data_IF_407498860117
#
_entry.id   IF_407498860117
#
_cell.length_a   1.000
_cell.length_b   1.000
_cell.length_c   1.000
_cell.angle_alpha   90.00
_cell.angle_beta   90.00
_cell.angle_gamma   90.00
#
_symmetry.space_group_name_H-M   'P 1'
#
loop_
_entity.id
_entity.type
_entity.pdbx_description
1 polymer ?
#
# COMPACT_ATOMS: atom_id res chain seq x y z
N UNK A 1 -81.77 17.68 -44.71
CA UNK A 1 -81.27 16.44 -44.44
C UNK A 1 -79.96 16.42 -43.69
N UNK A 2 -80.18 15.47 -43.00
CA UNK A 2 -79.32 14.99 -42.19
C UNK A 2 -78.12 14.51 -42.33
N UNK A 3 -77.22 14.65 -41.69
CA UNK A 3 -76.03 14.41 -41.21
C UNK A 3 -75.72 13.11 -40.03
N UNK A 4 -75.25 11.69 -41.05
CA UNK A 4 -75.70 10.60 -40.09
C UNK A 4 -74.01 10.82 -38.62
N UNK A 5 -74.87 10.32 -37.75
CA UNK A 5 -73.53 10.54 -36.54
C UNK A 5 -73.35 8.48 -36.68
N UNK A 6 -71.73 8.63 -37.04
CA UNK A 6 -71.50 7.54 -36.95
C UNK A 6 -70.65 7.18 -35.78
N UNK A 7 -71.63 5.86 -35.04
CA UNK A 7 -71.38 5.30 -34.03
C UNK A 7 -69.57 4.43 -34.15
N UNK A 8 -69.02 4.58 -33.12
CA UNK A 8 -67.49 3.75 -32.94
C UNK A 8 -67.96 2.98 -31.56
N UNK A 9 -68.58 1.61 -32.11
CA UNK A 9 -68.67 0.71 -31.09
C UNK A 9 -67.13 0.19 -30.53
N UNK A 10 -67.42 0.25 -29.35
CA UNK A 10 -66.11 -0.16 -28.60
C UNK A 10 -66.02 -1.59 -28.42
N UNK A 11 -65.25 -2.06 -28.83
CA UNK A 11 -64.68 -3.27 -29.07
C UNK A 11 -64.21 -3.98 -27.34
N UNK A 12 -65.00 -4.48 -26.87
CA UNK A 12 -64.87 -5.54 -25.84
C UNK A 12 -63.26 -6.13 -25.53
N UNK A 13 -62.66 -5.43 -24.83
CA UNK A 13 -60.91 -5.85 -24.59
C UNK A 13 -61.32 -7.09 -23.90
N UNK A 14 -60.92 -8.44 -24.47
CA UNK A 14 -61.23 -9.68 -23.76
C UNK A 14 -60.34 -9.94 -22.62
N UNK A 15 -61.00 -10.57 -21.78
CA UNK A 15 -60.26 -10.57 -19.92
C UNK A 15 -59.38 -11.61 -20.66
N UNK A 16 -58.67 -11.87 -21.00
CA UNK A 16 -57.48 -12.82 -21.05
C UNK A 16 -57.01 -11.94 -21.58
N UNK A 17 -56.52 -10.47 -22.07
CA UNK A 17 -55.22 -9.75 -22.31
C UNK A 17 -54.95 -9.03 -21.04
N UNK A 18 -55.75 -9.23 -19.89
CA UNK A 18 -55.33 -8.40 -18.28
C UNK A 18 -55.12 -9.68 -17.80
N UNK A 19 -54.91 -11.23 -17.98
CA UNK A 19 -55.14 -12.03 -17.39
C UNK A 19 -53.47 -12.22 -17.60
N UNK A 20 -53.21 -12.45 -19.01
CA UNK A 20 -51.71 -12.43 -19.27
C UNK A 20 -50.75 -11.34 -18.83
N UNK A 21 -51.32 -10.00 -18.83
CA UNK A 21 -50.36 -9.08 -18.20
C UNK A 21 -50.45 -9.58 -16.72
N UNK A 22 -51.26 -9.81 -15.85
CA UNK A 22 -51.28 -9.71 -14.50
C UNK A 22 -50.10 -10.94 -14.05
N UNK A 23 -50.23 -12.16 -15.20
CA UNK A 23 -48.99 -13.12 -15.42
C UNK A 23 -47.59 -12.81 -15.43
N UNK A 24 -47.63 -11.97 -16.45
CA UNK A 24 -46.34 -11.12 -16.57
C UNK A 24 -45.94 -10.63 -15.63
N UNK A 25 -46.61 -9.67 -14.75
CA UNK A 25 -46.36 -9.24 -13.68
C UNK A 25 -46.06 -9.75 -12.10
N UNK A 26 -46.89 -10.78 -12.25
CA UNK A 26 -46.37 -11.84 -11.35
C UNK A 26 -44.86 -12.48 -11.06
N UNK A 27 -44.70 -13.25 -12.70
CA UNK A 27 -43.27 -13.83 -13.42
C UNK A 27 -42.56 -13.19 -12.92
N UNK A 28 -42.49 -11.48 -13.27
CA UNK A 28 -41.92 -10.09 -13.19
C UNK A 28 -41.16 -10.01 -11.62
N UNK A 29 -42.23 -9.76 -10.81
CA UNK A 29 -41.74 -9.54 -9.47
C UNK A 29 -41.45 -10.79 -8.76
N UNK A 30 -41.27 -11.95 -9.03
CA UNK A 30 -41.17 -13.36 -8.78
C UNK A 30 -39.60 -13.29 -9.03
N UNK A 31 -39.32 -13.19 -10.34
CA UNK A 31 -37.62 -13.22 -10.73
C UNK A 31 -37.08 -12.39 -10.21
N UNK A 32 -37.29 -10.57 -9.76
CA UNK A 32 -36.95 -9.75 -9.04
C UNK A 32 -36.69 -10.30 -7.33
N UNK A 33 -37.60 -10.86 -7.00
CA UNK A 33 -37.25 -11.41 -5.75
C UNK A 33 -36.52 -12.63 -5.49
N UNK A 34 -36.11 -13.68 -6.65
CA UNK A 34 -35.25 -14.60 -6.74
C UNK A 34 -33.69 -13.85 -6.80
N UNK A 35 -34.02 -13.01 -7.71
CA UNK A 35 -32.39 -11.99 -7.42
C UNK A 35 -32.20 -11.34 -6.59
N UNK A 36 -32.77 -11.01 -5.51
CA UNK A 36 -32.57 -10.30 -4.48
C UNK A 36 -32.47 -11.51 -3.19
N UNK A 37 -32.94 -12.62 -2.81
CA UNK A 37 -33.25 -13.28 -1.93
C UNK A 37 -32.30 -14.51 -2.11
N UNK A 38 -31.59 -15.01 -3.48
CA UNK A 38 -30.65 -15.70 -3.25
C UNK A 38 -29.33 -15.25 -3.29
N UNK A 39 -28.72 -14.02 -3.61
CA UNK A 39 -27.81 -13.60 -3.02
C UNK A 39 -27.56 -13.75 -1.11
N UNK A 40 -28.52 -13.35 -0.74
CA UNK A 40 -29.14 -13.38 0.94
C UNK A 40 -29.16 -15.22 1.49
N UNK A 41 -29.28 -15.65 0.64
CA UNK A 41 -29.51 -17.01 1.27
C UNK A 41 -27.78 -17.67 0.89
N UNK A 42 -27.35 -17.54 0.08
CA UNK A 42 -25.63 -17.77 -0.25
C UNK A 42 -24.75 -16.98 1.05
N UNK A 43 -25.07 -16.26 0.93
CA UNK A 43 -23.83 -15.09 1.94
C UNK A 43 -24.10 -15.93 3.35
N UNK A 44 -25.51 -16.27 4.18
CA UNK A 44 -25.33 -17.09 4.99
C UNK A 44 -25.10 -18.65 5.32
N UNK A 45 -24.35 -19.46 4.02
CA UNK A 45 -24.29 -20.51 3.93
C UNK A 45 -22.36 -20.70 3.41
N UNK A 46 -21.91 -19.67 3.09
CA UNK A 46 -20.42 -19.64 3.16
C UNK A 46 -20.49 -20.67 2.33
N UNK A 47 -20.68 -20.24 0.29
CA UNK A 47 -20.55 -21.45 -0.64
C UNK A 47 -20.03 -20.90 -1.37
N UNK A 48 -18.80 -21.51 -1.93
CA UNK A 48 -18.00 -21.47 -3.21
C UNK A 48 -18.96 -21.03 -4.49
N UNK A 49 -20.11 -21.10 -4.66
CA UNK A 49 -21.02 -20.49 -5.95
C UNK A 49 -21.45 -19.24 -5.73
N UNK A 50 -20.94 -18.74 -4.75
CA UNK A 50 -21.24 -16.94 -4.48
C UNK A 50 -20.21 -16.53 -5.25
N UNK A 51 -19.23 -16.59 -5.53
CA UNK A 51 -17.80 -16.14 -6.41
C UNK A 51 -18.64 -16.08 -8.17
N UNK A 52 -18.89 -17.49 -8.59
CA UNK A 52 -19.25 -18.03 -9.92
C UNK A 52 -20.56 -17.30 -10.18
N UNK A 53 -21.83 -16.72 -9.29
CA UNK A 53 -22.88 -16.40 -9.30
C UNK A 53 -22.57 -14.59 -9.49
N UNK A 54 -21.75 -13.56 -8.62
CA UNK A 54 -21.08 -12.78 -8.94
C UNK A 54 -20.51 -12.30 -10.42
N UNK A 55 -19.59 -13.23 -11.09
CA UNK A 55 -18.67 -13.00 -11.60
C UNK A 55 -19.68 -13.42 -13.19
N UNK A 56 -20.43 -14.58 -12.89
CA UNK A 56 -20.39 -14.97 -14.62
C UNK A 56 -22.47 -14.38 -14.75
N UNK A 57 -23.17 -14.10 -14.15
CA UNK A 57 -24.33 -13.95 -13.92
C UNK A 57 -24.68 -12.24 -13.61
N UNK A 58 -23.98 -11.83 -12.76
CA UNK A 58 -24.41 -10.40 -12.42
C UNK A 58 -23.53 -9.41 -13.18
N UNK A 59 -22.21 -9.36 -13.72
CA UNK A 59 -21.37 -8.21 -14.07
C UNK A 59 -21.78 -8.26 -15.78
N UNK A 60 -22.61 -9.37 -16.45
CA UNK A 60 -23.11 -9.11 -18.03
C UNK A 60 -24.83 -8.51 -17.79
N UNK A 61 -25.37 -8.80 -16.91
CA UNK A 61 -26.35 -7.99 -16.42
C UNK A 61 -26.69 -6.71 -15.90
N UNK A 62 -25.57 -6.08 -14.79
CA UNK A 62 -25.34 -5.17 -14.19
C UNK A 62 -24.94 -4.16 -15.28
N UNK A 63 -24.31 -4.12 -16.22
CA UNK A 63 -23.58 -3.49 -17.51
C UNK A 63 -24.74 -3.40 -18.15
N UNK A 64 -26.39 -3.52 -18.32
CA UNK A 64 -27.15 -3.40 -18.98
C UNK A 64 -28.06 -2.01 -18.70
N UNK A 65 -28.99 -1.03 -19.15
CA UNK A 65 -29.24 -0.01 -18.33
C UNK A 65 -30.22 -0.46 -17.43
N UNK A 66 -30.93 -1.98 -17.39
CA UNK A 66 -31.45 -2.27 -16.21
C UNK A 66 -30.73 -2.37 -14.80
N UNK A 67 -28.91 -2.80 -15.28
CA UNK A 67 -27.93 -3.29 -14.15
C UNK A 67 -28.35 -2.15 -13.54
N UNK A 68 -27.82 -1.07 -13.81
CA UNK A 68 -27.59 0.40 -13.37
C UNK A 68 -28.83 0.63 -12.15
N UNK A 69 -30.34 0.66 -12.57
CA UNK A 69 -31.26 0.63 -11.74
C UNK A 69 -31.20 -0.05 -10.26
N UNK A 70 -30.91 -1.30 -10.46
CA UNK A 70 -30.52 -2.16 -9.38
C UNK A 70 -29.27 -2.03 -8.96
N UNK A 71 -28.61 -1.43 -9.55
CA UNK A 71 -27.17 -0.93 -8.77
C UNK A 71 -27.33 0.24 -7.77
N UNK A 72 -28.13 1.27 -8.42
CA UNK A 72 -28.73 2.04 -7.41
C UNK A 72 -29.32 1.29 -6.47
N UNK A 73 -30.22 0.65 -6.39
CA UNK A 73 -31.92 -0.21 -5.23
C UNK A 73 -30.21 -0.95 -4.41
N UNK A 74 -29.65 -1.59 -4.74
CA UNK A 74 -28.85 -2.24 -3.98
C UNK A 74 -27.91 -1.43 -3.03
N UNK A 75 -27.19 -0.44 -3.30
CA UNK A 75 -26.31 0.65 -2.60
C UNK A 75 -27.20 1.49 -1.96
N UNK A 76 -28.84 1.42 -2.01
CA UNK A 76 -29.86 1.77 -0.99
C UNK A 76 -29.82 0.56 0.26
N UNK A 77 -29.39 -0.32 -0.15
CA UNK A 77 -29.77 -1.42 1.09
C UNK A 77 -28.36 -1.94 1.57
N UNK A 78 -27.92 -0.82 2.77
CA UNK A 78 -26.91 -0.85 3.71
C UNK A 78 -27.05 -2.37 4.18
N UNK A 79 -26.70 -3.77 3.80
CA UNK A 79 -26.34 -4.93 4.42
C UNK A 79 -25.18 -4.87 5.19
N UNK A 80 -25.85 -4.75 6.34
CA UNK A 80 -24.49 -4.67 7.67
C UNK A 80 -23.95 -5.82 7.34
N UNK A 81 -22.55 -5.52 6.91
CA UNK A 81 -21.36 -6.15 7.49
C UNK A 81 -21.19 -5.73 8.54
N UNK A 82 -20.80 -6.73 9.14
CA UNK A 82 -19.93 -5.97 10.70
C UNK A 82 -18.15 -4.98 9.78
N UNK A 83 -17.93 -4.35 10.32
CA UNK A 83 -16.82 -3.23 9.89
C UNK A 83 -15.87 -4.29 9.96
N UNK A 84 -15.58 -5.06 11.53
CA UNK A 84 -14.44 -6.02 10.82
C UNK A 84 -14.42 -7.03 9.74
N UNK A 85 -15.67 -7.46 9.13
CA UNK A 85 -15.94 -8.53 8.28
C UNK A 85 -15.63 -7.57 6.51
N UNK A 86 -15.94 -6.33 7.01
CA UNK A 86 -15.70 -5.63 5.30
C UNK A 86 -13.92 -5.80 5.33
N UNK A 87 -13.40 -5.13 6.75
CA UNK A 87 -12.09 -5.31 6.97
C UNK A 87 -11.41 -6.50 6.19
N UNK A 88 -11.93 -7.46 6.98
CA UNK A 88 -11.56 -8.82 6.77
C UNK A 88 -11.66 -9.05 5.07
N UNK A 89 -13.05 -8.84 4.59
CA UNK A 89 -12.84 -8.86 3.27
C UNK A 89 -12.52 -8.22 2.01
N UNK A 90 -12.09 -6.63 2.25
CA UNK A 90 -11.31 -5.87 1.75
C UNK A 90 -9.88 -6.69 1.60
N UNK A 91 -8.60 -6.85 3.21
CA UNK A 91 -8.01 -7.42 3.25
C UNK A 91 -7.58 -8.42 2.43
N UNK A 92 -8.34 -10.04 2.55
CA UNK A 92 -8.42 -10.88 2.15
C UNK A 92 -7.99 -10.77 0.38
N UNK A 93 -9.09 -9.87 -0.52
CA UNK A 93 -9.37 -9.81 -1.40
C UNK A 93 -8.33 -8.73 -1.87
N UNK A 94 -8.03 -7.75 -1.32
CA UNK A 94 -6.70 -6.73 -2.01
C UNK A 94 -5.16 -6.68 -1.72
N UNK A 95 -4.84 -8.06 -1.04
CA UNK A 95 -3.68 -8.43 -0.87
C UNK A 95 -3.25 -9.77 -1.60
N UNK A 96 -3.20 -9.59 -2.79
CA UNK A 96 -2.81 -11.52 -3.69
C UNK A 96 -2.47 -10.49 -4.68
N UNK A 97 -1.86 -9.42 -4.92
CA UNK A 97 -0.35 -9.61 -5.84
C UNK A 97 0.51 -10.52 -5.54
N UNK A 98 1.16 -11.62 -6.31
CA UNK A 98 2.40 -12.35 -6.44
C UNK A 98 3.62 -11.28 -5.74
N UNK A 99 3.81 -11.04 -5.18
CA UNK A 99 4.81 -9.93 -4.26
C UNK A 99 5.73 -10.88 -4.52
N UNK A 100 6.42 -11.47 -5.03
CA UNK A 100 7.71 -12.24 -5.33
C UNK A 100 8.81 -11.73 -5.86
N UNK A 101 9.73 -12.32 -5.19
CA UNK A 101 11.56 -11.61 -4.84
C UNK A 101 11.96 -11.47 -6.37
N UNK A 102 11.83 -10.30 -6.82
CA UNK A 102 12.81 -9.81 -8.02
C UNK A 102 12.34 -8.70 -8.91
N UNK A 103 13.19 -7.39 -8.24
CA UNK A 103 13.37 -6.29 -8.80
C UNK A 103 15.19 -5.76 -9.00
N UNK A 104 16.54 -6.49 -9.01
CA UNK A 104 17.63 -6.24 -9.17
C UNK A 104 18.19 -5.50 -7.76
N UNK A 105 19.10 -6.35 -7.29
CA UNK A 105 20.00 -6.42 -6.29
C UNK A 105 20.67 -5.39 -6.31
N UNK A 106 20.50 -4.84 -4.82
CA UNK A 106 21.50 -4.57 -3.51
C UNK A 106 20.78 -4.02 -2.00
N UNK A 107 21.05 -5.10 -1.20
CA UNK A 107 20.19 -4.41 0.19
C UNK A 107 20.25 -3.26 0.74
N UNK A 108 20.14 -2.36 0.67
CA UNK A 108 20.80 -0.79 1.08
C UNK A 108 19.80 -0.45 2.38
N UNK A 109 20.82 0.35 3.15
CA UNK A 109 20.16 0.27 4.21
C UNK A 109 21.67 0.39 5.33
N UNK A 110 21.23 0.61 6.43
CA UNK A 110 22.44 0.26 7.77
C UNK A 110 21.70 -1.01 8.64
N UNK A 111 22.52 -2.01 8.75
CA UNK A 111 21.81 -3.51 9.47
C UNK A 111 23.32 -3.56 10.56
N UNK A 112 22.99 -3.76 12.00
CA UNK A 112 23.52 -3.90 13.01
C UNK A 112 23.06 -5.57 12.81
N UNK A 113 24.37 -6.58 12.21
CA UNK A 113 23.86 -7.70 12.19
C UNK A 113 24.64 -8.59 13.60
N UNK A 114 25.06 -7.88 14.85
CA UNK A 114 25.61 -8.27 15.79
C UNK A 114 25.86 -7.41 16.99
N UNK A 115 25.30 -7.22 18.02
CA UNK A 115 25.86 -6.80 19.18
C UNK A 115 25.93 -7.43 20.83
N UNK A 116 27.45 -7.85 21.01
CA UNK A 116 27.85 -8.38 21.85
C UNK A 116 28.45 -7.83 23.00
N UNK A 117 28.49 -8.23 24.70
CA UNK A 117 29.14 -7.52 25.14
C UNK A 117 30.28 -8.37 25.62
N UNK A 118 31.43 -7.67 26.77
CA UNK A 118 32.65 -9.02 26.88
C UNK A 118 32.07 -9.52 28.04
N UNK A 119 31.12 -9.37 28.68
CA UNK A 119 30.84 -10.00 30.08
C UNK A 119 29.54 -10.10 30.01
N UNK A 120 28.71 -11.04 30.08
CA UNK A 120 27.31 -11.46 30.07
C UNK A 120 26.61 -11.12 31.54
N UNK A 121 28.03 -11.82 32.41
CA UNK A 121 27.92 -11.88 34.04
C UNK A 121 28.97 -11.17 34.56
N UNK A 122 28.55 -9.92 35.41
CA UNK A 122 29.62 -9.14 36.13
C UNK A 122 29.31 -8.97 37.57
N UNK A 123 30.41 -9.59 38.33
CA UNK A 123 30.39 -9.29 40.00
C UNK A 123 29.95 -7.55 40.38
N UNK A 124 29.04 -7.03 41.35
CA UNK A 124 28.60 -5.81 41.38
C UNK A 124 29.71 -5.21 42.08
N UNK A 125 30.21 -5.98 43.13
CA UNK A 125 31.47 -4.70 43.90
C UNK A 125 32.55 -4.83 43.19
N UNK A 126 33.11 -5.56 41.73
CA UNK A 126 34.10 -5.94 40.96
C UNK A 126 33.76 -4.59 39.25
N UNK A 127 32.56 -4.30 39.42
CA UNK A 127 31.86 -3.72 38.38
C UNK A 127 32.32 -1.78 38.57
N UNK A 128 33.31 -1.77 37.42
CA UNK A 128 33.80 -0.27 37.31
C UNK A 128 33.34 0.46 35.68
N UNK A 129 33.36 -0.71 34.42
CA UNK A 129 33.04 -0.53 33.02
C UNK A 129 32.88 -2.15 32.28
N UNK A 130 32.19 -1.39 31.21
CA UNK A 130 31.70 -2.99 30.27
C UNK A 130 31.82 -2.36 28.80
N UNK A 131 31.89 -3.01 28.48
CA UNK A 131 32.41 -2.59 26.60
C UNK A 131 31.22 -3.74 25.80
N UNK A 132 30.88 -3.45 24.94
CA UNK A 132 29.92 -3.97 24.16
C UNK A 132 30.48 -3.70 22.91
N UNK A 133 30.53 -4.29 22.02
CA UNK A 133 30.59 -4.55 20.55
C UNK A 133 29.98 -4.19 19.51
N UNK A 134 29.07 -3.94 18.48
CA UNK A 134 28.43 -3.74 17.33
C UNK A 134 29.01 -4.06 16.01
N UNK A 135 28.60 -4.93 15.00
CA UNK A 135 29.17 -5.29 14.25
C UNK A 135 28.05 -4.97 12.99
N UNK A 136 28.53 -4.24 11.88
CA UNK A 136 27.33 -4.29 11.21
C UNK A 136 27.45 -4.10 9.25
N UNK A 137 26.90 -4.05 8.57
CA UNK A 137 26.72 -3.02 7.14
C UNK A 137 26.27 -2.08 6.83
N UNK A 138 26.65 -0.77 6.52
CA UNK A 138 26.03 -0.30 5.78
C UNK A 138 25.55 -0.11 4.01
N UNK A 139 25.20 0.77 3.20
CA UNK A 139 25.07 0.58 2.05
C UNK A 139 23.97 1.75 1.29
N UNK A 140 24.13 2.55 0.47
CA UNK A 140 23.59 3.88 -0.15
C UNK A 140 23.93 4.13 -1.15
N UNK A 141 22.64 4.72 -2.44
CA UNK A 141 22.73 4.86 -3.08
C UNK A 141 23.42 6.30 -3.16
N UNK A 142 23.08 7.44 -2.32
CA UNK A 142 23.68 8.30 -1.97
C UNK A 142 23.84 9.07 -0.37
N UNK A 143 25.16 9.76 -0.55
CA UNK A 143 26.31 9.85 0.81
C UNK A 143 25.07 9.80 2.19
N UNK A 144 25.30 8.91 3.44
CA UNK A 144 24.33 9.16 4.29
C UNK A 144 25.55 9.30 5.52
N UNK A 145 24.94 9.77 6.33
CA UNK A 145 25.70 10.12 7.48
C UNK A 145 24.84 8.78 8.62
N UNK A 146 25.17 8.11 9.68
CA UNK A 146 25.22 7.43 10.41
C UNK A 146 25.61 7.83 11.65
N UNK A 147 24.20 8.45 12.75
CA UNK A 147 24.81 8.53 13.99
C UNK A 147 24.54 7.47 14.77
N UNK A 148 25.70 6.92 16.02
CA UNK A 148 25.28 5.67 16.69
C UNK A 148 24.90 6.35 17.94
N UNK A 149 24.07 5.49 18.79
CA UNK A 149 24.28 5.73 20.16
C UNK A 149 23.96 4.57 21.18
N UNK A 150 24.58 4.82 22.10
CA UNK A 150 25.18 3.46 22.84
C UNK A 150 23.94 4.24 24.44
N UNK A 151 22.97 2.99 24.50
CA UNK A 151 22.09 3.47 25.97
C UNK A 151 22.08 1.98 26.70
N UNK A 152 21.33 2.57 27.86
CA UNK A 152 21.24 1.85 28.89
C UNK A 152 19.45 1.71 29.28
N UNK A 153 18.67 1.07 30.40
CA UNK A 153 17.25 1.58 30.80
C UNK A 153 17.38 2.97 31.64
N UNK A 154 18.53 3.90 32.00
CA UNK A 154 18.38 4.63 32.77
C UNK A 154 19.38 5.74 32.11
N UNK A 155 20.30 5.40 31.26
CA UNK A 155 21.29 6.73 31.22
C UNK A 155 21.70 6.00 29.29
N UNK A 156 21.90 7.47 28.64
CA UNK A 156 23.43 6.95 27.60
C UNK A 156 24.71 6.64 27.91
N UNK A 157 25.32 5.73 27.64
CA UNK A 157 26.41 4.85 27.63
C UNK A 157 27.45 5.99 26.36
N UNK A 158 28.89 5.85 26.39
CA UNK A 158 29.57 6.38 25.55
C UNK A 158 29.82 5.27 23.91
N UNK A 159 30.12 6.39 22.85
CA UNK A 159 30.51 5.28 21.79
C UNK A 159 32.21 6.07 21.73
N UNK A 160 33.15 4.83 21.94
CA UNK A 160 34.21 5.18 22.03
C UNK A 160 35.01 5.12 21.02
N UNK A 161 34.80 4.95 19.64
CA UNK A 161 35.13 5.38 18.85
C UNK A 161 35.27 6.94 18.21
N UNK A 162 36.37 7.46 17.62
CA UNK A 162 36.81 9.19 17.72
C UNK A 162 35.67 9.82 16.91
N UNK A 163 34.12 9.49 16.02
CA UNK A 163 33.03 10.20 16.43
C UNK A 163 32.56 9.29 16.69
N UNK A 164 30.77 9.42 17.05
CA UNK A 164 29.59 8.87 16.98
C UNK A 164 29.15 8.64 15.63
N UNK A 165 29.69 9.30 14.79
CA UNK A 165 29.09 9.76 13.29
C UNK A 165 29.98 8.36 11.71
N UNK A 166 29.32 7.74 11.49
CA UNK A 166 29.99 7.13 10.15
C UNK A 166 29.69 7.49 8.80
N UNK A 167 29.98 7.91 8.02
CA UNK A 167 29.84 8.50 6.60
C UNK A 167 30.15 7.33 5.68
N UNK A 168 28.83 7.03 4.98
CA UNK A 168 29.05 6.26 3.83
C UNK A 168 29.26 6.98 2.46
N UNK A 169 30.09 5.82 1.40
CA UNK A 169 30.22 6.69 0.11
C UNK A 169 29.08 5.84 -0.59
N UNK A 170 28.22 6.53 -1.78
CA UNK A 170 27.55 6.11 -2.35
C UNK A 170 27.88 4.68 -3.51
N UNK A 171 27.13 3.67 -3.51
CA UNK A 171 26.91 2.74 -4.19
C UNK A 171 28.36 1.75 -4.13
N UNK A 172 29.08 1.78 -2.51
CA UNK A 172 29.70 0.70 -1.55
C UNK A 172 28.94 0.22 -0.61
N UNK A 173 28.76 -1.16 -0.73
CA UNK A 173 28.72 -1.89 0.89
C UNK A 173 30.05 -1.69 2.00
N UNK A 174 29.85 -0.87 2.64
CA UNK A 174 31.37 -0.57 3.70
C UNK A 174 30.83 -1.19 5.19
N UNK A 175 31.63 -1.93 5.92
CA UNK A 175 31.20 -3.03 7.25
C UNK A 175 31.68 -2.05 8.53
N UNK A 176 31.06 -2.20 9.12
CA UNK A 176 31.68 -1.28 10.51
C UNK A 176 31.57 -1.91 11.55
N UNK A 177 32.23 -1.64 12.52
CA UNK A 177 32.80 -1.99 14.14
C UNK A 177 32.74 -0.98 15.09
N UNK A 178 31.12 -1.22 16.03
CA UNK A 178 31.00 0.18 16.90
C UNK A 178 31.24 -0.13 18.22
N UNK A 179 31.94 0.36 18.87
CA UNK A 179 32.59 0.01 20.62
C UNK A 179 31.53 1.13 21.48
N UNK A 180 30.81 0.53 22.01
CA UNK A 180 29.64 0.64 23.09
C UNK A 180 30.85 0.67 25.05
N UNK A 181 30.64 2.17 25.39
CA UNK A 181 31.33 1.30 26.87
C UNK A 181 30.43 1.89 27.74
N UNK A 182 29.68 1.28 28.72
CA UNK A 182 29.18 1.96 30.15
C UNK A 182 29.97 1.74 31.11
N UNK A 183 29.99 2.81 31.86
CA UNK A 183 30.25 3.37 33.04
C UNK A 183 29.47 2.38 34.57
N UNK A 184 29.80 2.07 35.55
CA UNK A 184 29.35 2.06 36.40
C UNK A 184 27.59 2.27 36.73
N UNK A 185 27.98 4.35 36.80
CA UNK A 185 26.91 5.16 37.22
C UNK A 185 26.24 5.06 35.96
N UNK A 186 25.94 4.65 34.28
CA UNK A 186 25.12 4.20 33.56
C UNK A 186 23.88 3.39 34.26
N UNK A 187 23.83 2.70 35.45
CA UNK A 187 23.33 1.11 35.48
C UNK A 187 22.56 1.83 36.87
N UNK A 188 21.65 1.50 37.67
CA UNK A 188 20.83 1.65 38.26
C UNK A 188 20.52 -0.19 39.05
N UNK A 189 22.09 -0.37 39.82
CA UNK A 189 21.67 -2.19 40.23
C UNK A 189 21.43 -1.62 41.82
N UNK A 190 19.90 -2.74 41.37
CA UNK A 190 19.50 -3.19 42.89
C UNK A 190 20.38 -4.37 43.66
N UNK A 191 21.25 -3.63 44.84
CA UNK A 191 21.79 -4.58 45.38
C UNK A 191 21.10 -5.41 46.74
N UNK A 192 19.94 -5.50 47.23
CA UNK A 192 18.91 -6.12 47.40
C UNK A 192 18.37 -7.26 47.06
N UNK A 193 18.87 -7.31 45.72
CA UNK A 193 18.77 -9.00 45.20
C UNK A 193 19.80 -9.59 44.90
N UNK A 194 19.58 -10.79 44.67
CA UNK A 194 21.24 -11.80 44.95
C UNK A 194 21.51 -11.59 43.17
N UNK A 195 21.03 -11.66 42.26
CA UNK A 195 20.75 -10.62 40.88
C UNK A 195 20.02 -9.88 39.87
N UNK A 196 20.66 -9.18 39.74
CA UNK A 196 20.35 -7.70 38.85
C UNK A 196 20.22 -7.80 37.33
N UNK A 197 19.31 -7.57 36.48
CA UNK A 197 19.57 -8.16 35.14
C UNK A 197 18.96 -6.38 34.25
N UNK A 198 20.00 -6.44 33.41
CA UNK A 198 20.50 -4.53 32.93
C UNK A 198 20.43 -4.82 31.44
N UNK A 199 19.49 -4.10 30.61
CA UNK A 199 19.49 -4.48 29.10
C UNK A 199 20.55 -2.85 28.76
N UNK A 200 21.69 -3.53 27.58
CA UNK A 200 22.19 -2.18 26.80
C UNK A 200 21.26 -2.12 25.33
N UNK A 201 21.83 -1.13 24.78
CA UNK A 201 21.24 -1.25 23.32
C UNK A 201 22.02 -0.51 23.02
N UNK A 202 22.32 -0.75 21.67
CA UNK A 202 23.02 0.13 20.36
C UNK A 202 21.55 0.53 19.59
N UNK A 203 21.76 1.97 19.53
CA UNK A 203 20.76 2.65 18.35
C UNK A 203 21.49 3.20 17.15
N UNK A 204 21.51 2.37 15.68
CA UNK A 204 22.09 3.34 14.41
C UNK A 204 20.84 3.81 14.01
N UNK A 205 20.86 5.56 13.67
CA UNK A 205 19.98 6.50 12.99
C UNK A 205 20.69 7.11 11.83
N UNK A 206 19.94 7.43 10.83
CA UNK A 206 20.71 8.11 9.72
C UNK A 206 19.21 7.99 9.03
N UNK A 207 19.35 9.20 8.36
CA UNK A 207 18.16 9.47 6.99
C UNK A 207 18.76 8.43 5.80
N UNK A 208 17.37 8.21 5.31
CA UNK A 208 17.82 7.31 4.04
C UNK A 208 15.87 7.56 2.81
N UNK A 209 16.16 7.08 2.20
CA UNK A 209 15.37 7.47 0.79
C UNK A 209 15.12 6.32 0.04
N UNK A 210 13.93 6.32 -0.19
CA UNK A 210 13.20 4.88 -0.92
C UNK A 210 12.18 5.07 -1.72
N UNK A 211 12.35 4.90 -3.02
CA UNK A 211 12.06 5.07 -4.52
C UNK A 211 10.93 3.92 -4.89
N UNK A 212 10.10 4.18 -5.32
CA UNK A 212 9.07 3.08 -5.98
C UNK A 212 8.57 3.70 -7.14
N UNK A 213 7.89 2.98 -8.31
CA UNK A 213 7.33 3.46 -9.54
C UNK A 213 6.43 2.13 -9.98
N UNK A 214 5.80 2.90 -10.64
CA UNK A 214 4.59 1.57 -11.11
C UNK A 214 4.15 2.28 -13.04
N UNK A 215 4.74 1.19 -13.60
CA UNK A 215 4.09 1.46 -15.32
C UNK A 215 3.03 1.90 -15.41
N UNK A 216 2.68 3.00 -16.11
CA UNK A 216 1.67 3.22 -16.82
C UNK A 216 1.39 3.05 -18.10
N UNK A 217 0.14 2.26 -19.01
CA UNK A 217 -0.03 2.55 -20.14
C UNK A 217 -1.00 3.59 -20.30
N UNK A 218 -0.91 4.20 -21.41
CA UNK A 218 -1.86 4.91 -21.89
C UNK A 218 -2.42 5.15 -23.52
N UNK A 219 -3.61 5.21 -23.75
CA UNK A 219 -4.01 5.35 -25.16
C UNK A 219 -5.36 6.46 -25.02
N UNK A 220 -5.30 6.89 -26.07
CA UNK A 220 -6.78 7.48 -26.54
C UNK A 220 -7.67 6.42 -26.22
N UNK A 221 -9.06 6.97 -25.89
CA UNK A 221 -9.91 5.91 -25.40
C UNK A 221 -11.26 5.65 -26.76
N UNK A 222 -11.00 6.52 -27.58
CA UNK A 222 -12.15 6.30 -28.92
C UNK A 222 -11.00 5.06 -29.85
N UNK A 223 -9.60 5.34 -29.70
CA UNK A 223 -8.88 3.83 -30.25
C UNK A 223 -8.87 3.02 -29.30
N UNK A 224 -8.94 2.37 -28.17
CA UNK A 224 -9.37 1.44 -27.50
C UNK A 224 -10.38 0.99 -27.82
N UNK A 225 -11.45 1.46 -27.62
CA UNK A 225 -12.73 1.03 -28.50
C UNK A 225 -12.72 0.63 -29.91
N UNK A 226 -12.47 1.08 -30.79
CA UNK A 226 -12.13 0.54 -32.31
C UNK A 226 -11.59 -0.73 -32.07
N UNK A 227 -10.31 -0.40 -31.20
CA UNK A 227 -9.73 -2.09 -31.28
C UNK A 227 -10.35 -3.29 -30.73
N UNK A 228 -10.78 -2.82 -29.83
CA UNK A 228 -11.51 -3.89 -29.02
C UNK A 228 -12.57 -4.39 -29.49
N UNK A 229 -13.48 -3.37 -30.89
CA UNK A 229 -14.70 -3.61 -31.48
C UNK A 229 -13.88 -4.30 -32.95
N UNK A 230 -12.64 -4.20 -33.34
CA UNK A 230 -11.83 -5.15 -34.61
C UNK A 230 -11.48 -6.26 -33.66
N UNK A 231 -11.26 -6.35 -32.97
CA UNK A 231 -10.93 -7.69 -32.25
C UNK A 231 -11.68 -8.55 -31.77
N UNK A 232 -13.05 -8.01 -31.53
CA UNK A 232 -14.20 -8.71 -31.16
C UNK A 232 -15.12 -9.27 -32.93
N UNK A 233 -14.56 -9.10 -33.80
CA UNK A 233 -15.34 -8.82 -34.85
C UNK A 233 -14.82 -10.64 -35.73
N UNK A 234 -13.48 -10.87 -35.01
CA UNK A 234 -12.61 -12.17 -35.52
C UNK A 234 -13.32 -13.64 -34.89
N UNK A 235 -13.02 -14.36 -35.91
CA UNK A 235 -13.60 -16.00 -35.64
C UNK A 235 -13.27 -16.40 -34.24
N UNK A 236 -14.07 -16.22 -33.24
CA UNK A 236 -13.71 -16.94 -31.66
C UNK A 236 -12.43 -16.40 -31.02
N UNK A 237 -12.73 -15.04 -31.00
CA UNK A 237 -11.95 -14.33 -29.48
C UNK A 237 -12.77 -13.97 -28.77
N UNK A 238 -13.04 -14.51 -27.23
CA UNK A 238 -13.64 -14.09 -26.04
C UNK A 238 -13.24 -12.97 -25.66
N UNK A 239 -11.81 -12.35 -25.38
CA UNK A 239 -11.32 -11.21 -24.95
C UNK A 239 -10.02 -10.91 -25.69
N UNK A 240 -10.62 -9.73 -26.18
CA UNK A 240 -9.92 -8.71 -26.89
C UNK A 240 -8.52 -8.19 -26.35
N UNK A 241 -6.95 -8.46 -25.79
CA UNK A 241 -5.73 -8.21 -25.18
C UNK A 241 -5.22 -7.05 -26.07
N UNK A 242 -5.18 -6.07 -25.53
CA UNK A 242 -4.37 -4.87 -26.35
C UNK A 242 -3.06 -5.01 -26.37
N UNK A 243 -2.64 -6.31 -25.02
CA UNK A 243 -1.25 -5.56 -24.13
C UNK A 243 -0.58 -6.96 -25.36
N UNK A 244 -0.89 -7.69 -25.79
CA UNK A 244 -0.82 -9.27 -26.16
C UNK A 244 -0.58 -8.64 -28.03
N UNK A 245 -1.63 -8.32 -28.45
CA UNK A 245 -1.13 -7.48 -29.80
C UNK A 245 -0.52 -6.83 -30.48
N UNK A 246 -0.52 -5.71 -29.36
CA UNK A 246 0.77 -4.67 -29.52
C UNK A 246 1.93 -5.59 -29.03
N UNK A 247 2.34 -6.52 -28.49
CA UNK A 247 3.25 -7.45 -28.22
C UNK A 247 4.34 -6.67 -26.84
N UNK A 248 3.55 -6.03 -26.04
CA UNK A 248 4.63 -5.76 -25.29
C UNK A 248 5.16 -6.35 -24.16
N UNK A 249 6.60 -6.06 -24.19
CA UNK A 249 7.45 -6.98 -23.04
C UNK A 249 7.75 -6.09 -21.65
N UNK A 250 6.43 -6.36 -21.07
CA UNK A 250 7.02 -5.63 -20.16
C UNK A 250 6.67 -7.36 -18.68
N UNK A 251 7.43 -7.16 -18.12
CA UNK A 251 7.63 -8.60 -16.99
C UNK A 251 6.90 -7.91 -15.41
N UNK A 252 6.35 -6.71 -15.36
CA UNK A 252 5.53 -6.50 -14.18
C UNK A 252 4.37 -6.03 -14.90
N UNK A 253 3.96 -6.65 -15.67
CA UNK A 253 2.46 -6.15 -16.70
C UNK A 253 1.77 -7.53 -16.71
N UNK A 254 0.65 -7.91 -15.99
CA UNK A 254 -0.09 -9.09 -16.21
C UNK A 254 -0.56 -8.55 -17.28
N UNK A 255 -0.61 -9.17 -18.51
CA UNK A 255 -1.35 -9.17 -20.10
C UNK A 255 -2.63 -9.58 -20.01
N UNK A 256 -3.13 -10.11 -18.92
CA UNK A 256 -4.75 -11.01 -18.77
C UNK A 256 -5.32 -9.90 -17.97
N UNK A 257 -5.02 -9.86 -17.35
CA UNK A 257 -5.82 -8.46 -16.31
C UNK A 257 -5.50 -6.84 -16.40
N UNK A 258 -4.82 -6.91 -16.92
CA UNK A 258 -3.73 -5.54 -17.20
C UNK A 258 -3.10 -5.17 -16.09
N UNK A 259 -3.04 -5.63 -14.89
CA UNK A 259 -2.59 -4.94 -13.38
C UNK A 259 -1.05 -5.16 -13.52
N UNK A 260 -0.73 -4.04 -13.20
CA UNK A 260 0.98 -3.68 -13.32
C UNK A 260 1.37 -4.01 -11.51
N UNK A 261 2.51 -4.80 -11.81
CA UNK A 261 3.34 -4.41 -10.36
C UNK A 261 4.52 -3.20 -10.10
N UNK A 262 3.84 -2.45 -8.95
CA UNK A 262 5.29 -1.70 -8.34
C UNK A 262 6.42 -1.67 -8.66
N UNK A 263 7.65 -1.08 -8.66
CA UNK A 263 8.85 -1.39 -8.78
C UNK A 263 9.58 -0.54 -7.58
N UNK A 264 10.46 -1.28 -6.64
CA UNK A 264 10.73 -0.20 -5.85
C UNK A 264 12.22 -0.68 -4.89
N UNK A 265 12.73 0.22 -4.86
CA UNK A 265 14.27 0.49 -3.73
C UNK A 265 14.01 -0.91 -2.53
N UNK A 266 14.89 -1.64 -2.87
CA UNK A 266 15.20 -2.48 -1.73
C UNK A 266 15.59 -1.72 -0.60
N UNK A 267 15.55 -1.20 0.44
CA UNK A 267 15.95 -0.39 1.78
C UNK A 267 15.18 -0.93 2.64
N UNK A 268 14.86 -0.34 3.77
CA UNK A 268 14.53 -0.71 5.21
C UNK A 268 13.14 -0.46 5.18
N UNK A 269 12.66 -0.14 4.56
CA UNK A 269 10.82 0.72 4.12
C UNK A 269 11.05 0.12 2.65
N UNK A 270 9.77 -0.56 2.35
CA UNK A 270 8.78 -0.56 1.19
C UNK A 270 8.03 0.07 1.21
N UNK A 271 8.09 0.90 0.21
CA UNK A 271 6.96 2.03 -0.80
C UNK A 271 6.69 1.21 -1.88
N UNK A 272 5.26 1.15 -1.72
CA UNK A 272 4.18 0.47 -2.92
C UNK A 272 3.25 1.27 -3.70
N UNK A 273 3.61 1.21 -4.68
CA UNK A 273 2.04 2.24 -5.77
C UNK A 273 1.82 1.01 -6.41
N UNK A 274 -0.04 1.32 -5.93
CA UNK A 274 -1.00 0.64 -6.14
C UNK A 274 -2.11 1.28 -7.54
N UNK A 275 -2.56 0.86 -8.68
CA UNK A 275 -3.91 1.58 -8.69
C UNK A 275 -4.72 0.24 -8.67
N UNK A 276 -6.27 0.73 -8.12
CA UNK A 276 -7.20 0.01 -8.05
C UNK A 276 -8.01 -0.70 -9.80
N UNK A 277 -7.60 -0.03 -10.82
CA UNK A 277 -7.80 0.28 -11.89
C UNK A 277 -6.99 -1.07 -13.29
N UNK A 278 -7.63 -1.57 -13.99
CA UNK A 278 -6.81 -2.17 -14.80
C UNK A 278 -6.58 -1.51 -16.31
N UNK A 279 -5.25 -1.45 -16.64
CA UNK A 279 -4.92 -0.96 -17.87
C UNK A 279 -5.15 -1.46 -19.22
N UNK A 280 -5.35 -0.62 -20.32
CA UNK A 280 -4.49 0.91 -20.19
C UNK A 280 -5.59 1.77 -19.70
N UNK A 281 -4.66 3.11 -19.66
CA UNK A 281 -5.95 4.02 -19.08
C UNK A 281 -6.29 5.11 -20.41
N UNK A 282 -7.37 5.82 -20.26
CA UNK A 282 -7.47 6.55 -21.18
C UNK A 282 -8.06 8.02 -20.28
N UNK A 283 -8.54 9.06 -20.85
CA UNK A 283 -8.52 10.67 -21.09
C UNK A 283 -9.71 10.18 -20.18
N UNK A 284 -10.69 9.69 -20.43
CA UNK A 284 -12.26 9.26 -19.63
C UNK A 284 -12.44 9.01 -18.45
N UNK A 285 -11.08 8.65 -18.26
CA UNK A 285 -11.46 7.63 -16.72
C UNK A 285 -12.40 6.44 -16.46
N UNK A 286 -11.88 6.02 -15.38
CA UNK A 286 -12.68 4.00 -15.12
C UNK A 286 -14.14 4.23 -15.44
N UNK A 287 -14.81 5.37 -15.30
CA UNK A 287 -16.33 5.08 -15.22
C UNK A 287 -16.71 5.94 -16.26
N UNK A 288 -15.82 6.52 -17.55
CA UNK A 288 -16.65 7.24 -18.34
C UNK A 288 -16.12 8.76 -17.91
N UNK A 289 -16.05 9.85 -18.89
CA UNK A 289 -15.83 10.98 -18.65
C UNK A 289 -15.95 12.02 -17.95
N UNK A 290 -14.68 12.13 -17.19
CA UNK A 290 -14.76 13.04 -15.61
C UNK A 290 -14.63 12.21 -14.51
N UNK A 291 -13.93 10.94 -14.82
CA UNK A 291 -14.16 10.12 -13.69
C UNK A 291 -12.26 10.51 -13.78
N UNK A 292 -12.05 10.03 -12.07
CA UNK A 292 -10.20 9.98 -11.77
C UNK A 292 -10.04 8.39 -11.71
N UNK A 293 -8.81 8.39 -12.24
CA UNK A 293 -8.32 6.86 -11.63
C UNK A 293 -7.72 7.66 -10.22
N UNK A 294 -7.30 6.32 -9.61
CA UNK A 294 -6.80 6.04 -7.81
C UNK A 294 -5.69 5.94 -7.72
N UNK A 295 -4.86 6.16 -7.02
CA UNK A 295 -3.46 5.18 -7.05
C UNK A 295 -3.43 5.70 -5.55
N UNK A 296 -3.00 4.69 -5.07
CA UNK A 296 -2.65 4.24 -3.35
C UNK A 296 -1.53 4.49 -3.15
N UNK A 297 -0.34 4.47 -2.22
CA UNK A 297 0.64 4.39 -2.07
C UNK A 297 0.45 4.05 -0.54
N UNK A 298 1.21 3.05 -0.53
CA UNK A 298 1.64 2.08 0.90
C UNK A 298 2.38 2.38 1.18
N UNK A 299 3.43 2.31 2.78
CA UNK A 299 4.65 2.33 3.10
C UNK A 299 4.43 1.16 4.37
N UNK A 300 5.52 0.39 4.01
CA UNK A 300 5.51 -0.91 4.79
C UNK A 300 6.90 -1.29 5.06
N UNK A 301 6.90 -2.45 5.93
CA UNK A 301 7.94 -2.82 6.20
C UNK A 301 8.67 -3.74 5.26
N UNK A 302 10.05 -3.99 5.05
CA UNK A 302 10.63 -5.39 4.43
C UNK A 302 11.53 -5.68 6.02
N UNK A 303 10.54 -7.37 6.29
CA UNK A 303 10.69 -8.02 7.27
C UNK A 303 12.35 -8.66 7.41
N UNK A 304 13.19 -8.24 6.69
CA UNK A 304 14.61 -8.66 6.52
C UNK A 304 15.37 -6.99 7.34
N UNK A 305 14.81 -5.87 7.87
CA UNK A 305 15.63 -5.07 8.34
C UNK A 305 14.79 -5.24 9.89
N UNK A 306 15.70 -5.16 11.20
CA UNK A 306 15.25 -4.67 12.18
C UNK A 306 15.35 -3.73 12.76
N UNK A 307 15.13 -3.17 12.33
CA UNK A 307 14.59 -1.27 13.12
C UNK A 307 13.01 -0.92 12.49
N UNK A 308 13.26 0.40 13.16
CA UNK A 308 11.83 1.47 12.84
C UNK A 308 12.00 2.80 12.08
N UNK A 309 10.87 3.33 11.53
CA UNK A 309 11.20 4.31 10.95
C UNK A 309 10.80 5.40 12.09
N UNK A 310 11.66 6.55 12.72
CA UNK A 310 11.79 7.56 13.24
C UNK A 310 10.47 8.37 13.13
N UNK A 311 11.09 8.96 11.67
CA UNK A 311 10.01 9.95 11.20
C UNK A 311 10.17 10.02 9.67
N UNK A 312 9.33 10.31 8.75
CA UNK A 312 8.95 10.86 7.48
C UNK A 312 9.11 12.26 7.61
N UNK A 313 9.98 12.86 6.34
CA UNK A 313 10.85 14.01 6.40
C UNK A 313 10.19 14.34 5.11
N UNK A 314 10.34 14.10 4.39
CA UNK A 314 9.03 14.30 2.84
C UNK A 314 8.82 13.14 2.24
N UNK A 315 7.78 13.43 1.63
CA UNK A 315 7.00 12.21 0.33
C UNK A 315 7.07 13.43 -1.02
N UNK A 316 7.30 12.51 -2.09
CA UNK A 316 7.47 13.20 -2.90
C UNK A 316 6.72 12.37 -4.80
N UNK A 317 6.03 12.82 -5.19
CA UNK A 317 5.21 12.71 -6.07
C UNK A 317 5.54 12.84 -8.10
N UNK A 318 6.48 12.07 -8.67
CA UNK A 318 6.97 12.54 -9.77
C UNK A 318 5.93 12.08 -10.67
N UNK A 319 5.38 12.72 -11.39
CA UNK A 319 4.13 12.64 -12.37
C UNK A 319 4.65 12.76 -13.59
N UNK A 320 4.05 12.39 -14.54
CA UNK A 320 4.62 12.60 -16.07
C UNK A 320 3.51 13.89 -16.78
N UNK A 321 4.03 14.78 -17.96
CA UNK A 321 3.28 15.46 -18.03
C UNK A 321 1.85 15.76 -18.53
N UNK A 322 1.91 14.10 -19.31
CA UNK A 322 0.64 13.82 -19.89
C UNK A 322 -0.69 13.56 -18.69
N UNK A 323 0.18 13.35 -17.41
CA UNK A 323 -0.78 13.12 -16.31
C UNK A 323 -0.98 14.29 -15.48
N UNK A 324 -2.06 14.97 -14.85
CA UNK A 324 -2.72 15.52 -14.00
C UNK A 324 -2.86 14.85 -12.68
N UNK A 325 -2.49 15.78 -11.59
CA UNK A 325 -2.93 14.79 -10.07
C UNK A 325 -3.92 15.64 -9.77
N UNK A 326 -5.22 15.28 -8.86
CA UNK A 326 -5.53 15.58 -8.09
C UNK A 326 -5.98 15.55 -7.01
N UNK A 327 -5.12 16.44 -5.73
CA UNK A 327 -4.74 15.80 -4.69
C UNK A 327 -5.69 17.53 -3.46
N UNK A 328 -5.55 17.38 -2.52
CA UNK A 328 -5.71 17.97 -1.09
C UNK A 328 -4.61 17.57 -0.63
N UNK A 329 -3.69 16.44 -0.24
CA UNK A 329 -2.81 16.15 0.43
C UNK A 329 -0.98 16.38 -0.22
N UNK A 330 -1.28 17.05 -1.48
CA UNK A 330 0.17 16.81 -2.46
C UNK A 330 -0.02 18.22 -3.06
N UNK A 331 1.27 18.98 -3.15
CA UNK A 331 1.58 20.16 -3.53
C UNK A 331 2.21 20.39 -4.99
N UNK A 332 2.01 21.08 -5.71
CA UNK A 332 2.97 21.32 -6.96
C UNK A 332 4.15 22.07 -6.62
N UNK A 333 5.25 21.23 -6.64
CA UNK A 333 6.65 22.19 -6.52
C UNK A 333 7.42 22.90 -7.54
N UNK A 334 7.93 21.98 -8.73
CA UNK A 334 8.79 21.95 -9.29
C UNK A 334 8.39 20.99 -10.82
N UNK A 335 9.18 21.48 -12.10
CA UNK A 335 9.18 20.00 -12.92
C UNK A 335 10.83 19.86 -13.24
N UNK A 336 10.86 18.73 -13.19
CA UNK A 336 12.44 18.03 -13.36
C UNK A 336 12.24 17.03 -14.18
N UNK A 337 12.94 17.12 -15.18
CA UNK A 337 13.41 15.22 -16.07
C UNK A 337 12.29 15.37 -16.93
N UNK A 338 11.40 15.76 -17.13
CA UNK A 338 10.16 16.12 -17.30
C UNK A 338 8.75 15.51 -16.48
N UNK A 339 9.04 15.26 -15.74
CA UNK A 339 8.11 15.19 -14.24
C UNK A 339 7.71 16.79 -13.27
N UNK A 340 6.06 16.73 -13.22
CA UNK A 340 5.82 17.64 -12.20
C UNK A 340 6.18 16.61 -11.14
N UNK A 341 6.51 17.66 -10.40
CA UNK A 341 7.04 17.11 -8.82
C UNK A 341 6.23 17.67 -8.11
N UNK A 342 5.15 16.99 -7.30
CA UNK A 342 4.51 17.37 -5.97
C UNK A 342 4.99 16.77 -4.62
N UNK A 343 4.86 17.62 -3.38
CA UNK A 343 5.36 17.07 -2.52
C UNK A 343 3.86 17.10 -1.63
N UNK A 344 4.44 16.33 -0.66
CA UNK A 344 2.87 16.23 0.51
C UNK A 344 3.21 17.42 1.26
N UNK A 345 2.22 17.96 1.71
CA UNK A 345 2.02 18.77 2.61
C UNK A 345 2.22 18.41 4.02
N UNK A 346 2.26 19.34 5.05
CA UNK A 346 2.80 19.32 6.62
C UNK A 346 1.72 18.46 6.71
N UNK A 347 0.00 18.81 7.07
CA UNK A 347 -0.64 17.80 7.26
C UNK A 347 -1.06 16.56 6.92
N UNK A 348 -0.52 15.73 5.83
CA UNK A 348 -0.67 14.72 5.16
C UNK A 348 0.95 13.89 6.27
N UNK A 349 2.32 14.40 6.16
CA UNK A 349 3.30 13.94 6.52
C UNK A 349 3.05 14.22 7.99
N UNK A 350 2.26 15.17 8.61
CA UNK A 350 2.14 14.61 10.09
C UNK A 350 1.00 13.17 10.19
N UNK A 351 -0.06 13.36 9.80
CA UNK A 351 -0.85 12.19 9.79
C UNK A 351 -0.04 10.78 9.75
N UNK A 352 0.75 11.24 8.32
CA UNK A 352 1.64 9.74 8.07
C UNK A 352 2.77 9.34 9.58
N UNK A 353 3.07 10.28 10.42
CA UNK A 353 4.26 10.33 10.98
C UNK A 353 3.06 10.04 12.70
N UNK A 354 2.08 10.40 13.14
CA UNK A 354 0.87 10.02 13.79
C UNK A 354 0.47 9.15 13.72
N UNK A 355 0.30 8.00 12.69
CA UNK A 355 -0.66 6.67 13.13
C UNK A 355 0.02 5.67 13.71
N UNK A 356 1.45 5.67 14.33
CA UNK A 356 1.80 4.61 14.88
C UNK A 356 2.49 5.10 16.17
N UNK A 357 2.27 6.48 16.56
CA UNK A 357 2.65 6.66 17.76
C UNK A 357 2.48 6.14 19.40
N UNK A 358 3.25 5.73 20.22
CA UNK A 358 3.06 4.83 21.30
C UNK A 358 2.07 6.33 21.97
N UNK A 359 1.26 5.34 22.43
CA UNK A 359 0.29 6.41 23.39
C UNK A 359 0.83 6.29 24.95
N UNK A 360 1.47 7.33 24.36
CA UNK A 360 2.01 8.06 25.93
C UNK A 360 2.52 7.39 27.09
N UNK A 361 3.06 5.72 27.25
CA UNK A 361 3.14 5.09 28.82
C UNK A 361 4.73 4.66 28.65
N UNK A 362 5.34 4.43 27.65
CA UNK A 362 6.82 4.26 27.15
C UNK A 362 7.43 5.17 27.61
N UNK A 363 8.79 5.13 28.58
CA UNK A 363 9.77 6.18 29.26
C UNK A 363 10.66 5.68 28.14
N UNK A 364 11.10 4.68 27.13
CA UNK A 364 12.10 4.95 25.93
C UNK A 364 10.86 5.56 24.70
N UNK A 365 10.90 7.02 24.71
CA UNK A 365 10.41 7.97 23.96
C UNK A 365 11.64 7.80 22.73
N UNK A 366 10.25 7.86 21.49
CA UNK A 366 10.64 7.92 20.10
C UNK A 366 10.80 7.13 19.25
N UNK A 367 10.25 5.77 19.48
CA UNK A 367 9.74 4.87 18.18
C UNK A 367 8.52 5.17 17.93
N UNK A 368 8.31 4.88 16.83
CA UNK A 368 7.43 4.40 16.22
C UNK A 368 6.81 2.73 16.70
N UNK A 369 5.52 2.74 17.27
CA UNK A 369 5.11 1.21 17.85
C UNK A 369 5.02 0.24 16.48
N UNK A 370 6.17 -0.57 16.50
CA UNK A 370 6.75 -1.65 16.07
C UNK A 370 5.82 -2.16 15.38
N UNK A 371 4.75 -3.04 16.27
CA UNK A 371 3.69 -3.61 15.87
C UNK A 371 2.39 -3.12 15.02
N UNK A 372 2.36 -1.79 14.32
CA UNK A 372 1.41 -0.60 14.09
C UNK A 372 2.02 -0.30 12.71
N UNK A 373 3.22 -0.31 12.65
CA UNK A 373 3.50 0.21 11.19
C UNK A 373 3.63 -1.35 10.35
N UNK A 374 4.55 -2.46 11.16
CA UNK A 374 4.57 -3.43 10.45
C UNK A 374 3.10 -4.20 9.86
N UNK A 375 2.09 -3.80 10.12
CA UNK A 375 0.66 -3.66 9.70
C UNK A 375 0.01 -3.47 8.40
N UNK A 376 1.17 -2.11 7.47
CA UNK A 376 0.87 -1.52 7.02
C UNK A 376 -0.08 -0.51 6.82
N UNK A 377 -0.34 -0.09 8.15
CA UNK A 377 -1.29 1.08 8.22
C UNK A 377 -0.83 2.33 7.66
N UNK A 378 0.26 3.18 7.39
CA UNK A 378 0.70 4.30 6.61
C UNK A 378 0.55 4.16 4.61
N UNK A 379 -0.81 4.78 4.45
CA UNK A 379 -1.25 4.43 3.39
C UNK A 379 -1.61 6.07 3.20
N UNK A 380 -1.57 6.60 1.91
CA UNK A 380 -1.81 7.76 1.16
C UNK A 380 -2.91 7.77 -0.08
N UNK A 381 -3.75 7.94 -0.42
CA UNK A 381 -4.33 8.23 -2.14
C UNK A 381 -4.02 9.36 -2.68
N UNK A 382 -4.00 8.99 -4.02
CA UNK A 382 -4.74 10.37 -4.90
C UNK A 382 -5.22 9.84 -5.79
N UNK A 383 -5.94 11.00 -6.69
CA UNK A 383 -6.98 10.97 -8.12
C UNK A 383 -5.74 11.43 -9.17
N UNK A 384 -5.86 11.04 -10.28
CA UNK A 384 -5.01 11.83 -11.49
C UNK A 384 -6.12 11.23 -12.49
N UNK A 385 -5.62 12.21 -13.47
CA UNK A 385 -6.26 12.20 -14.78
C UNK A 385 -5.37 11.55 -16.36
N UNK A 386 -5.46 11.00 -17.29
CA UNK A 386 -4.65 11.26 -18.21
C UNK A 386 -5.00 12.52 -18.92
N UNK A 387 -3.90 13.06 -19.52
CA UNK A 387 -4.20 14.01 -20.71
C UNK A 387 -3.95 14.36 -22.25
N UNK A 388 -4.79 14.50 -23.20
CA UNK A 388 -4.18 14.02 -24.69
C UNK A 388 -3.26 12.78 -24.49
N UNK A 389 -3.37 11.64 -24.43
CA UNK A 389 -3.24 10.68 -24.68
C UNK A 389 -2.79 10.16 -26.28
N UNK A 390 -1.55 9.40 -26.43
CA UNK A 390 -1.31 9.29 -27.80
C UNK A 390 -2.33 8.22 -28.92
N UNK A 391 -2.56 8.51 -29.86
CA UNK A 391 -2.88 7.30 -30.41
C UNK A 391 -2.87 5.81 -30.54
N UNK A 392 -1.72 5.88 -30.26
CA UNK A 392 -0.46 5.02 -30.02
C UNK A 392 -0.51 4.08 -28.55
N UNK A 393 -0.73 3.12 -28.41
CA UNK A 393 -0.54 2.24 -26.75
C UNK A 393 0.72 2.77 -26.07
N UNK A 394 1.16 3.98 -25.48
CA UNK A 394 2.44 4.12 -24.81
C UNK A 394 2.48 4.04 -23.37
N UNK A 395 3.70 3.55 -22.93
CA UNK A 395 3.84 3.36 -21.82
C UNK A 395 4.74 4.81 -20.94
N UNK A 396 4.69 5.39 -20.06
CA UNK A 396 4.64 6.16 -19.37
C UNK A 396 4.77 5.27 -17.68
N UNK A 397 5.61 6.25 -16.15
CA UNK A 397 5.26 6.02 -14.77
C UNK A 397 5.20 6.92 -14.30
N UNK A 398 4.47 6.77 -12.97
CA UNK A 398 4.75 7.31 -11.63
C UNK A 398 5.13 6.63 -10.91
N UNK A 399 6.25 7.88 -9.89
CA UNK A 399 7.26 7.66 -9.09
C UNK A 399 6.67 8.20 -7.72
N UNK A 400 7.60 7.78 -6.81
CA UNK A 400 6.98 7.89 -5.55
C UNK A 400 8.56 8.15 -4.78
N UNK A 401 9.08 9.31 -4.13
CA UNK A 401 10.56 9.20 -3.22
C UNK A 401 9.94 9.45 -2.00
N UNK A 402 10.61 8.55 -0.62
CA UNK A 402 9.90 8.98 0.13
C UNK A 402 11.29 9.05 1.45
N UNK A 403 11.89 10.40 1.91
CA UNK A 403 13.15 10.57 2.71
C UNK A 403 12.38 10.46 3.56
N UNK A 404 13.22 9.54 4.84
CA UNK A 404 12.71 9.28 6.27
C UNK A 404 14.12 9.13 7.15
N UNK A 405 13.96 9.33 8.44
CA UNK A 405 14.87 9.14 9.12
C UNK A 405 14.58 7.56 9.99
N UNK A 406 15.31 6.34 10.09
CA UNK A 406 15.47 5.17 10.11
C UNK A 406 16.45 4.86 11.69
N UNK A 407 15.69 4.09 12.43
CA UNK A 407 16.60 3.86 13.58
C UNK A 407 16.98 2.15 13.45
N UNK A 408 17.99 1.39 13.24
CA UNK A 408 18.11 0.12 13.31
C UNK A 408 18.39 -0.28 15.24
N UNK A 409 18.27 -1.38 15.97
CA UNK A 409 18.77 -1.29 17.23
C UNK A 409 18.96 -2.61 17.26
N UNK A 410 19.94 -3.02 18.05
CA UNK A 410 20.24 -4.06 18.56
C UNK A 410 20.53 -3.78 20.45
N UNK A 411 19.66 -4.67 21.00
CA UNK A 411 19.99 -4.68 22.65
C UNK A 411 20.10 -6.17 23.32
N UNK A 412 20.99 -5.98 24.30
CA UNK A 412 22.15 -7.28 24.78
C UNK A 412 20.99 -7.28 26.39
N UNK A 413 21.46 -8.15 27.40
CA UNK A 413 20.97 -8.36 28.76
C UNK A 413 22.30 -8.78 29.45
N UNK A 414 22.85 -8.18 30.46
CA UNK A 414 23.60 -8.45 31.52
C UNK A 414 23.15 -8.32 32.62
N UNK A 415 23.85 -9.39 33.76
CA UNK A 415 23.14 -9.90 34.90
C UNK A 415 24.81 -9.72 35.79
N UNK A 416 24.10 -8.77 36.84
CA UNK A 416 24.95 -8.10 37.81
C UNK A 416 24.84 -9.35 39.30
N UNK A 417 25.90 -9.62 39.66
CA UNK A 417 25.71 -10.98 40.93
C UNK A 417 26.36 -9.88 42.26
N UNK A 418 24.97 -10.03 43.11
CA UNK A 418 25.33 -9.09 44.48
C UNK A 418 25.66 -9.99 45.42
N UNK A 419 26.95 -10.17 45.86
CA UNK A 419 27.83 -10.89 47.04
C UNK A 419 27.01 -10.02 48.32
N UNK A 420 25.98 -11.04 49.10
CA UNK A 420 25.92 -10.55 50.23
C UNK A 420 26.44 -10.78 51.30
#
# INVERSE_FOLDING_TARGET
MAYEEGSIQKGASTPLRWIGKFIGFTLGVLIIILIILTPLSMVYKNNVLFSYYYSEITDPILNTGFGNFIKKGLSALTIPFSEEKQVELIESYSWKSTIDENSIKQDLGVKITSFESNSDVIETERFQKMEAVAEGYASSTEPAEIEFSCMTESSEGEVANQNNVLFISPYRKESFTIKCVYEREDFEIEDSKSTDAKKILIKASYDFTTEAYIPIYIIKKSILDYKIEQGNKGQIRFDYNIFEEENVQDEHLNKQDGTVESVYTKGPVKLILRSLYTQPYTEEGPFGSGSYYTLDMRIDDDIQWTGNIEKINELDMLVPQEIDIFSENFEYSMEEDNFKVYKAKDSLLQELNDVCKPTKQSKLKELIDEDCWRRGNMMASLEFSINNPSDELSKTFIRAKINYKFSDEKQDTITFLNTV
#
